data_IF_578011652148
#
_entry.id   IF_578011652148
#
_cell.length_a   1.000
_cell.length_b   1.000
_cell.length_c   1.000
_cell.angle_alpha   90.00
_cell.angle_beta   90.00
_cell.angle_gamma   90.00
#
_symmetry.space_group_name_H-M   'P 1'
#
loop_
_entity.id
_entity.type
_entity.pdbx_description
1 polymer ?
#
# COMPACT_ATOMS: atom_id res chain seq x y z
N UNK A 1 -3.77 3.86 -11.40
CA UNK A 1 -4.08 5.01 -10.39
C UNK A 1 -3.88 6.09 -10.11
N UNK A 2 -5.27 7.21 -10.46
CA UNK A 2 -4.81 8.46 -10.50
C UNK A 2 -5.09 9.66 -9.03
N UNK A 3 -4.32 10.37 -8.83
CA UNK A 3 -4.65 11.49 -8.20
C UNK A 3 -6.63 11.68 -8.11
N UNK A 4 -7.35 11.50 -6.79
CA UNK A 4 -8.59 11.94 -7.08
C UNK A 4 -8.65 13.72 -7.37
N UNK A 5 -7.65 14.93 -7.44
CA UNK A 5 -8.12 15.95 -7.61
C UNK A 5 -7.99 16.05 -9.29
N UNK A 6 -7.14 15.08 -10.10
CA UNK A 6 -7.36 15.01 -11.39
C UNK A 6 -8.29 14.83 -12.03
N UNK A 7 -9.02 13.67 -11.18
CA UNK A 7 -10.66 13.24 -11.69
C UNK A 7 -11.32 14.65 -11.33
N UNK A 8 -10.97 15.26 -10.32
CA UNK A 8 -12.05 16.02 -10.04
C UNK A 8 -12.74 17.28 -11.49
N UNK A 9 -11.43 17.34 -11.82
CA UNK A 9 -10.83 18.57 -12.65
C UNK A 9 -11.09 17.85 -14.15
N UNK A 10 -11.40 16.50 -14.11
CA UNK A 10 -11.46 16.21 -15.51
C UNK A 10 -12.95 15.97 -15.48
N UNK A 11 -13.82 15.37 -14.88
CA UNK A 11 -14.94 15.39 -14.60
C UNK A 11 -15.49 17.11 -14.80
N UNK A 12 -15.33 18.23 -13.97
CA UNK A 12 -15.77 19.21 -14.41
C UNK A 12 -15.41 19.70 -15.72
N UNK A 13 -14.31 19.70 -16.06
CA UNK A 13 -14.12 20.21 -17.71
C UNK A 13 -15.23 19.39 -18.42
N UNK A 14 -15.32 17.89 -18.33
CA UNK A 14 -16.55 17.57 -19.15
C UNK A 14 -17.50 17.22 -18.75
N UNK A 15 -18.02 17.77 -17.93
CA UNK A 15 -19.41 18.00 -17.62
C UNK A 15 -19.54 19.57 -18.11
N UNK A 16 -19.02 20.43 -18.59
CA UNK A 16 -19.20 21.62 -19.41
C UNK A 16 -19.26 21.32 -20.92
N UNK A 17 -19.04 19.64 -21.26
CA UNK A 17 -19.20 19.54 -22.38
C UNK A 17 -20.30 18.87 -22.75
N UNK A 18 -21.49 18.71 -21.44
CA UNK A 18 -22.03 17.96 -21.69
C UNK A 18 -21.79 16.20 -21.53
N UNK A 19 -20.64 15.62 -20.72
CA UNK A 19 -20.00 14.49 -21.31
C UNK A 19 -20.05 14.23 -19.86
N UNK A 20 -20.58 13.24 -19.35
CA UNK A 20 -20.57 12.08 -17.96
C UNK A 20 -19.52 11.43 -18.09
N UNK A 21 -18.51 11.76 -16.61
CA UNK A 21 -17.35 11.60 -16.37
C UNK A 21 -17.49 10.27 -15.06
N UNK A 22 -16.87 9.09 -14.82
CA UNK A 22 -16.83 8.05 -13.48
C UNK A 22 -15.22 7.90 -13.56
N UNK A 23 -14.97 8.05 -12.49
CA UNK A 23 -13.65 7.87 -12.33
C UNK A 23 -13.89 6.13 -11.71
N UNK A 24 -12.56 5.56 -11.80
CA UNK A 24 -13.08 4.11 -11.40
C UNK A 24 -11.68 3.97 -10.62
N UNK A 25 -11.68 3.37 -9.16
CA UNK A 25 -10.51 2.77 -8.20
C UNK A 25 -10.76 1.60 -8.20
N UNK A 26 -9.66 0.41 -9.22
CA UNK A 26 -9.60 -0.84 -9.31
C UNK A 26 -8.35 -1.47 -8.58
N UNK A 27 -8.61 -2.60 -7.56
CA UNK A 27 -7.87 -3.38 -7.07
C UNK A 27 -8.05 -4.83 -7.52
N UNK A 28 -6.92 -5.56 -7.35
CA UNK A 28 -6.93 -6.81 -8.18
C UNK A 28 -5.87 -7.63 -8.51
N UNK A 29 -4.86 -6.42 -8.97
CA UNK A 29 -3.53 -7.02 -9.54
C UNK A 29 -4.21 -7.83 -10.83
N UNK A 30 -2.83 -8.29 -11.32
CA UNK A 30 -3.14 -9.39 -12.79
C UNK A 30 -4.21 -10.65 -12.08
N UNK A 31 -4.36 -10.99 -10.96
CA UNK A 31 -5.29 -11.90 -10.81
C UNK A 31 -7.02 -11.64 -10.95
N UNK A 32 -7.09 -10.33 -10.97
CA UNK A 32 -8.32 -9.71 -11.21
C UNK A 32 -9.13 -10.23 -12.44
N UNK A 33 -8.00 -10.70 -13.77
CA UNK A 33 -8.29 -10.78 -14.89
C UNK A 33 -9.10 -11.84 -14.93
N UNK A 34 -8.95 -13.24 -13.84
CA UNK A 34 -9.82 -14.20 -13.56
C UNK A 34 -10.95 -14.60 -12.25
N UNK A 35 -10.70 -13.68 -11.77
CA UNK A 35 -11.22 -13.84 -10.56
C UNK A 35 -12.49 -12.21 -10.30
N UNK A 36 -11.84 -10.88 -11.06
CA UNK A 36 -12.67 -10.32 -11.45
C UNK A 36 -12.11 -9.09 -10.11
N UNK A 37 -12.32 -7.94 -10.65
CA UNK A 37 -11.84 -6.68 -9.90
C UNK A 37 -12.78 -5.93 -8.79
N UNK A 38 -11.86 -5.44 -7.58
CA UNK A 38 -12.83 -4.57 -6.34
C UNK A 38 -12.83 -3.02 -7.39
N UNK A 39 -14.09 -2.77 -7.39
CA UNK A 39 -14.13 -1.59 -8.70
C UNK A 39 -14.45 -0.42 -7.37
N UNK A 40 -14.38 0.53 -7.12
CA UNK A 40 -14.99 1.40 -6.56
C UNK A 40 -15.08 2.79 -7.07
N UNK A 41 -16.06 2.69 -7.69
CA UNK A 41 -16.07 4.32 -8.76
C UNK A 41 -17.30 5.39 -8.10
N UNK A 42 -16.66 6.41 -8.64
CA UNK A 42 -16.94 7.98 -8.57
C UNK A 42 -17.65 8.82 -9.73
N UNK A 43 -18.75 9.19 -9.26
CA UNK A 43 -19.72 9.59 -10.55
C UNK A 43 -21.05 10.22 -10.38
N UNK A 44 -21.74 10.62 -11.51
CA UNK A 44 -23.12 11.15 -11.02
C UNK A 44 -24.22 10.14 -10.38
N UNK A 45 -24.96 9.67 -10.04
CA UNK A 45 -25.90 8.79 -9.99
C UNK A 45 -26.09 7.79 -11.58
N UNK A 46 -26.54 9.16 -12.44
CA UNK A 46 -26.72 8.50 -13.92
C UNK A 46 -25.89 7.72 -14.47
N UNK A 47 -24.99 8.29 -14.57
CA UNK A 47 -23.99 7.84 -14.78
C UNK A 47 -23.34 6.38 -14.26
N UNK A 48 -22.87 6.31 -12.90
CA UNK A 48 -22.96 5.17 -12.39
C UNK A 48 -23.78 4.00 -12.87
N UNK A 49 -25.16 4.61 -12.61
CA UNK A 49 -25.91 3.52 -13.08
C UNK A 49 -26.19 2.99 -14.64
N UNK A 50 -25.85 4.10 -15.88
CA UNK A 50 -25.73 3.80 -16.83
C UNK A 50 -24.54 2.37 -17.34
N UNK A 51 -23.29 2.91 -15.91
CA UNK A 51 -22.15 2.03 -16.37
C UNK A 51 -22.70 0.33 -15.87
N UNK A 52 -23.24 0.35 -14.62
CA UNK A 52 -23.40 -0.75 -13.79
C UNK A 52 -23.37 -2.20 -14.49
N UNK A 53 -23.53 -2.58 -15.63
CA UNK A 53 -23.67 -3.65 -16.59
C UNK A 53 -22.15 -3.89 -16.63
N UNK A 54 -20.95 -2.97 -16.80
CA UNK A 54 -19.82 -2.95 -17.19
C UNK A 54 -19.20 -3.69 -16.01
N UNK A 55 -19.36 -3.06 -14.80
CA UNK A 55 -19.71 -2.99 -13.70
C UNK A 55 -19.25 -4.46 -12.94
N UNK A 56 -20.58 -4.84 -13.29
CA UNK A 56 -21.20 -6.37 -12.56
C UNK A 56 -20.24 -7.72 -13.85
N UNK A 57 -19.91 -6.90 -14.67
CA UNK A 57 -19.08 -8.17 -15.53
C UNK A 57 -17.66 -8.15 -14.97
N UNK A 58 -16.96 -6.84 -14.66
CA UNK A 58 -15.63 -6.67 -14.45
C UNK A 58 -15.32 -7.31 -13.07
N UNK A 59 -16.71 -7.18 -11.99
CA UNK A 59 -16.55 -7.86 -10.88
C UNK A 59 -16.70 -9.03 -10.92
N UNK A 60 -15.91 -9.94 -9.00
CA UNK A 60 -16.23 -11.44 -8.98
C UNK A 60 -17.26 -11.45 -9.14
N UNK A 61 -18.52 -10.91 -9.22
CA UNK A 61 -19.84 -11.41 -9.58
C UNK A 61 -20.86 -10.18 -9.60
N UNK A 62 -21.92 -10.26 -9.79
CA UNK A 62 -22.84 -8.86 -10.30
C UNK A 62 -23.21 -8.15 -8.84
N UNK A 63 -23.20 -9.22 -7.67
CA UNK A 63 -23.73 -8.72 -6.37
C UNK A 63 -22.85 -7.97 -5.04
N UNK A 64 -21.53 -8.48 -6.00
CA UNK A 64 -20.25 -7.95 -5.04
C UNK A 64 -19.20 -7.29 -5.66
N UNK A 65 -18.23 -6.60 -5.39
CA UNK A 65 -16.79 -6.23 -5.42
C UNK A 65 -16.95 -5.28 -6.35
N UNK A 66 -17.92 -4.80 -6.46
CA UNK A 66 -17.90 -3.06 -7.03
C UNK A 66 -18.64 -2.51 -6.02
N UNK A 67 -18.86 -0.74 -6.01
CA UNK A 67 -19.56 0.19 -5.40
C UNK A 67 -19.95 1.43 -5.95
N UNK A 68 -20.93 2.21 -6.53
CA UNK A 68 -20.45 3.71 -6.23
C UNK A 68 -20.56 3.87 -5.03
N UNK A 69 -19.55 4.55 -4.93
CA UNK A 69 -18.55 5.23 -3.36
C UNK A 69 -19.05 6.41 -3.29
N UNK A 70 -19.45 7.56 -4.54
CA UNK A 70 -20.02 8.93 -4.61
C UNK A 70 -19.79 9.57 -5.41
N UNK A 71 -19.73 10.76 -5.43
CA UNK A 71 -19.22 11.87 -6.60
C UNK A 71 -17.77 12.04 -7.24
N UNK A 72 -17.73 12.29 -7.91
CA UNK A 72 -16.60 12.19 -9.09
C UNK A 72 -15.42 12.81 -8.27
N UNK A 73 -14.39 11.81 -8.32
CA UNK A 73 -13.45 11.94 -7.36
C UNK A 73 -13.24 10.75 -6.28
N UNK A 74 -14.64 10.37 -5.88
CA UNK A 74 -14.60 9.52 -4.99
C UNK A 74 -14.20 7.87 -5.06
N UNK A 75 -14.06 7.44 -6.24
CA UNK A 75 -13.37 6.04 -6.69
C UNK A 75 -12.20 5.97 -6.68
N UNK A 76 -11.15 6.92 -6.96
CA UNK A 76 -9.94 6.97 -6.97
C UNK A 76 -9.41 7.56 -5.29
N UNK A 77 -10.28 8.21 -4.84
CA UNK A 77 -9.66 8.80 -3.23
C UNK A 77 -10.36 7.38 -2.44
N UNK A 78 -11.39 6.69 -2.60
CA UNK A 78 -11.40 5.37 -1.73
C UNK A 78 -10.58 4.55 -1.75
N UNK A 79 -9.84 4.41 -3.27
CA UNK A 79 -8.89 3.06 -3.81
C UNK A 79 -7.49 3.77 -3.69
N UNK A 80 -6.99 5.45 -3.31
CA UNK A 80 -5.66 5.72 -2.97
C UNK A 80 -5.36 5.70 -1.16
N UNK A 81 -6.73 5.58 -0.33
CA UNK A 81 -6.83 5.20 1.08
C UNK A 81 -6.70 3.57 1.29
N UNK A 82 -7.38 3.24 0.06
CA UNK A 82 -6.90 1.48 0.12
C UNK A 82 -5.48 0.99 0.41
N UNK A 83 -4.90 1.75 -0.70
CA UNK A 83 -3.68 1.76 -1.40
C UNK A 83 -2.62 2.00 0.30
N UNK A 84 -3.39 3.05 0.82
CA UNK A 84 -2.02 3.66 2.03
C UNK A 84 -2.34 2.23 3.16
N UNK A 85 -4.06 1.70 3.34
CA UNK A 85 -4.12 0.59 4.57
C UNK A 85 -3.23 -0.60 3.61
N UNK A 86 -2.82 -0.98 2.47
CA UNK A 86 -2.18 -1.91 1.70
C UNK A 86 -0.91 -1.86 2.29
N UNK A 87 -0.26 -0.24 2.24
CA UNK A 87 1.51 -0.26 3.02
C UNK A 87 1.22 -0.75 4.31
N UNK A 88 0.26 0.05 4.58
CA UNK A 88 0.62 -0.40 6.69
C UNK A 88 0.26 -1.98 6.95
N UNK A 89 -0.24 -2.77 6.55
CA UNK A 89 -0.16 -4.13 5.96
C UNK A 89 0.65 -4.66 5.81
N UNK A 90 1.38 -4.47 5.06
CA UNK A 90 2.74 -4.92 4.22
C UNK A 90 3.49 -4.51 4.98
N UNK A 91 3.74 -3.41 5.67
CA UNK A 91 5.03 -2.87 6.90
C UNK A 91 5.15 -3.69 7.92
N UNK A 92 3.31 -3.81 8.70
CA UNK A 92 3.37 -5.03 9.77
C UNK A 92 3.97 -6.03 9.48
N UNK A 93 3.62 -6.95 8.47
CA UNK A 93 4.14 -8.45 7.70
C UNK A 93 5.68 -8.58 7.97
N UNK A 94 6.63 -7.55 7.18
CA UNK A 94 7.95 -7.19 7.21
C UNK A 94 8.43 -7.29 8.44
N UNK A 95 7.91 -6.44 9.39
CA UNK A 95 8.79 -6.21 10.54
C UNK A 95 8.16 -7.80 11.74
N UNK A 96 7.41 -8.05 11.88
CA UNK A 96 7.05 -9.25 12.38
C UNK A 96 7.94 -10.59 11.79
N UNK A 97 7.66 -10.69 10.62
CA UNK A 97 9.11 -11.72 10.11
C UNK A 97 10.16 -11.70 9.89
N UNK A 98 10.75 -10.22 10.39
CA UNK A 98 12.05 -9.71 10.34
C UNK A 98 12.20 -10.31 12.22
N UNK A 99 11.09 -9.91 13.05
CA UNK A 99 11.44 -9.97 14.20
C UNK A 99 11.79 -12.03 14.65
N UNK A 100 10.41 -12.64 13.49
CA UNK A 100 10.46 -14.15 13.81
C UNK A 100 12.45 -14.63 13.56
N UNK A 101 12.63 -14.03 12.07
CA UNK A 101 13.68 -14.20 11.52
C UNK A 101 14.63 -13.81 12.91
N UNK A 102 14.73 -13.01 13.67
CA UNK A 102 16.00 -12.60 14.28
C UNK A 102 15.82 -13.18 15.83
N UNK A 103 15.01 -14.44 15.51
CA UNK A 103 14.97 -15.14 17.11
C UNK A 103 15.96 -16.31 16.69
N UNK A 104 16.52 -16.51 16.99
CA UNK A 104 17.60 -17.61 16.11
C UNK A 104 18.05 -18.29 17.40
N UNK A 105 17.18 -18.80 18.52
CA UNK A 105 17.48 -19.74 19.32
C UNK A 105 16.28 -20.57 18.97
N UNK A 106 15.64 -20.62 18.50
CA UNK A 106 13.84 -20.96 17.92
C UNK A 106 14.83 -21.90 16.36
N UNK A 107 15.34 -21.24 15.48
CA UNK A 107 15.68 -22.18 14.31
C UNK A 107 13.91 -22.42 13.04
N UNK A 108 13.24 -21.04 12.90
CA UNK A 108 12.35 -21.09 12.62
C UNK A 108 12.15 -20.80 10.83
N UNK A 109 11.20 -21.77 10.87
CA UNK A 109 11.03 -22.13 9.18
C UNK A 109 9.49 -21.18 9.06
N UNK A 110 10.23 -19.97 8.32
CA UNK A 110 8.85 -18.67 8.08
C UNK A 110 8.21 -19.27 7.07
N UNK A 111 8.64 -19.86 6.37
CA UNK A 111 7.70 -20.75 5.03
C UNK A 111 6.80 -21.66 5.48
N UNK A 112 6.94 -22.34 6.71
CA UNK A 112 5.78 -22.97 7.08
C UNK A 112 4.87 -22.19 8.17
N UNK A 113 5.50 -21.44 8.52
CA UNK A 113 4.81 -20.08 9.54
C UNK A 113 3.20 -19.50 8.88
N UNK A 114 3.63 -18.80 7.94
CA UNK A 114 3.24 -17.93 6.92
C UNK A 114 1.79 -19.04 6.37
N UNK A 115 2.36 -19.73 5.35
CA UNK A 115 2.05 -21.19 5.30
C UNK A 115 0.30 -21.37 6.14
N UNK A 116 1.30 -22.13 7.47
CA UNK A 116 0.29 -22.18 8.75
C UNK A 116 -0.93 -21.21 8.70
N UNK A 117 -0.17 -19.80 8.75
CA UNK A 117 -1.42 -18.57 9.04
C UNK A 117 -2.00 -18.38 7.65
N UNK A 118 -2.18 -18.72 6.96
CA UNK A 118 -3.20 -19.25 5.63
C UNK A 118 -4.46 -19.58 5.77
N UNK A 119 -4.51 -20.49 6.98
CA UNK A 119 -5.05 -21.56 7.27
C UNK A 119 -5.89 -21.54 8.56
N UNK A 120 -7.39 -20.03 8.60
CA UNK A 120 -7.60 -20.20 9.93
C UNK A 120 -7.58 -19.18 10.65
N UNK A 121 -6.02 -18.36 10.53
CA UNK A 121 -5.94 -17.39 10.67
C UNK A 121 -6.66 -16.18 10.87
N UNK A 122 -6.59 -14.78 11.83
CA UNK A 122 -6.76 -13.73 11.63
C UNK A 122 -6.52 -12.76 10.79
N UNK A 123 -5.14 -13.21 10.64
CA UNK A 123 -4.40 -12.36 9.57
C UNK A 123 -4.10 -12.51 8.27
N UNK A 124 -4.94 -13.27 8.22
CA UNK A 124 -5.06 -13.94 6.44
C UNK A 124 -5.69 -12.91 5.81
N UNK A 125 -4.58 -12.64 4.30
CA UNK A 125 -5.25 -11.74 3.29
C UNK A 125 -4.83 -12.36 2.14
N UNK A 126 -4.61 -11.80 1.31
CA UNK A 126 -3.79 -11.45 0.03
C UNK A 126 -2.52 -11.45 0.05
N UNK A 127 -2.02 -10.58 0.70
CA UNK A 127 -1.01 -9.99 1.29
C UNK A 127 0.08 -11.14 1.50
N UNK A 128 -0.87 -11.80 2.26
CA UNK A 128 -0.42 -13.17 3.35
C UNK A 128 -0.07 -14.25 2.24
N UNK A 129 -0.62 -14.67 1.60
CA UNK A 129 -0.65 -15.49 0.04
C UNK A 129 0.17 -15.50 -0.79
N UNK A 130 0.85 -14.42 -0.78
CA UNK A 130 1.67 -13.93 -1.81
C UNK A 130 3.54 -13.75 -1.08
N UNK A 131 3.26 -13.74 0.50
CA UNK A 131 4.19 -13.77 1.33
C UNK A 131 4.45 -15.02 1.48
N UNK A 132 3.64 -16.07 1.64
CA UNK A 132 3.94 -17.31 1.91
C UNK A 132 4.62 -18.02 0.67
N UNK A 133 3.65 -17.75 -0.42
CA UNK A 133 4.20 -18.32 -1.57
C UNK A 133 5.82 -17.57 -2.37
N UNK A 134 6.34 -16.82 -1.95
CA UNK A 134 7.65 -15.90 -1.94
C UNK A 134 8.36 -17.03 -0.98
N UNK A 135 8.07 -16.82 0.16
CA UNK A 135 9.13 -17.88 1.04
C UNK A 135 9.30 -19.16 1.00
N UNK A 136 7.95 -19.79 0.22
CA UNK A 136 8.47 -21.03 -0.28
C UNK A 136 9.59 -21.31 -0.92
N UNK A 137 10.04 -20.39 -2.00
CA UNK A 137 10.87 -20.76 -2.78
C UNK A 137 12.41 -20.05 -2.55
N UNK A 138 12.05 -19.06 -2.03
CA UNK A 138 13.71 -18.29 -0.90
C UNK A 138 13.25 -17.40 0.11
N UNK A 139 14.02 -17.97 1.40
CA UNK A 139 13.60 -17.61 2.80
C UNK A 139 14.46 -16.28 3.10
N UNK A 140 15.66 -16.80 2.58
CA UNK A 140 17.17 -15.73 2.58
C UNK A 140 17.17 -14.26 1.60
N UNK A 141 16.22 -14.25 0.80
CA UNK A 141 16.14 -13.09 -0.41
C UNK A 141 17.51 -12.44 -0.40
N UNK A 142 18.55 -12.84 -0.39
CA UNK A 142 19.84 -12.31 -0.42
C UNK A 142 19.96 -11.74 -2.04
N UNK A 143 18.88 -12.04 -3.25
CA UNK A 143 19.15 -11.79 -4.07
C UNK A 143 18.31 -10.14 -4.54
N UNK A 144 17.40 -10.21 -3.26
CA UNK A 144 16.33 -8.73 -3.39
C UNK A 144 16.57 -7.70 -2.89
N UNK A 145 17.14 -6.31 -3.22
CA UNK A 145 17.52 -5.58 -2.68
C UNK A 145 16.78 -5.07 -1.56
N UNK A 146 17.18 -4.35 -0.57
CA UNK A 146 16.24 -3.90 0.79
C UNK A 146 16.18 -2.45 0.35
N UNK A 147 15.30 -2.32 -0.94
CA UNK A 147 14.82 -0.85 -1.07
C UNK A 147 13.42 -1.66 -2.38
N UNK A 148 12.64 -0.65 -1.18
CA UNK A 148 10.70 -0.26 -1.46
C UNK A 148 10.61 0.79 -2.25
N UNK A 149 9.59 0.79 -3.52
CA UNK A 149 9.91 1.92 -4.42
C UNK A 149 7.85 2.20 -2.94
N UNK A 150 7.66 3.19 -3.69
CA UNK A 150 6.54 3.76 -3.99
C UNK A 150 5.68 4.17 -4.88
N UNK A 151 4.90 4.50 -5.21
CA UNK A 151 4.07 4.80 -6.01
C UNK A 151 3.15 5.92 -6.38
N UNK A 152 3.05 6.78 -5.49
CA UNK A 152 2.45 7.87 -4.49
C UNK A 152 0.89 8.02 -4.00
N UNK A 153 0.44 6.54 -4.11
CA UNK A 153 -0.74 7.31 -3.46
C UNK A 153 -0.90 6.61 -1.72
N UNK A 154 0.59 6.03 -1.31
CA UNK A 154 1.05 5.82 -0.14
C UNK A 154 0.83 7.96 0.48
N UNK A 155 2.08 8.80 -0.39
CA UNK A 155 2.21 9.79 0.07
C UNK A 155 0.85 10.94 -0.23
N UNK A 156 0.33 10.50 -1.15
CA UNK A 156 -1.33 11.42 -1.23
C UNK A 156 -2.43 11.02 0.15
N UNK A 157 -2.00 9.95 0.42
CA UNK A 157 -2.85 9.31 1.68
C UNK A 157 -2.28 10.08 3.06
N UNK A 158 -1.03 10.44 3.58
CA UNK A 158 -0.44 10.83 4.47
C UNK A 158 -0.89 12.57 4.23
N UNK A 159 -1.07 12.81 3.07
CA UNK A 159 -1.03 14.60 2.54
C UNK A 159 -2.29 14.37 3.29
N UNK A 160 -3.34 13.52 2.75
CA UNK A 160 -4.90 13.60 2.91
C UNK A 160 -5.54 13.79 4.77
N UNK A 161 -4.51 12.95 4.94
CA UNK A 161 -4.71 12.33 6.62
C UNK A 161 -3.89 13.77 7.21
N UNK A 162 -3.21 14.67 7.08
CA UNK A 162 -2.63 15.84 7.38
C UNK A 162 -3.79 16.88 7.33
N UNK A 163 -4.33 17.05 5.82
CA UNK A 163 -5.51 18.48 5.07
C UNK A 163 -7.06 17.75 6.06
N UNK A 164 -6.95 16.76 6.55
CA UNK A 164 -8.24 16.45 7.11
C UNK A 164 -7.78 16.40 9.13
N UNK A 165 -6.56 16.39 9.22
CA UNK A 165 -6.45 16.92 11.05
C UNK A 165 -6.66 15.37 11.22
N UNK A 166 -6.42 14.26 10.88
CA UNK A 166 -6.76 12.51 11.40
C UNK A 166 -5.56 12.33 11.45
N UNK A 167 -5.78 11.64 12.45
CA UNK A 167 -3.97 10.64 13.14
C UNK A 167 -4.01 9.44 12.29
N UNK A 168 -2.89 9.21 11.77
CA UNK A 168 -2.75 8.48 10.25
C UNK A 168 -0.98 7.89 10.65
N UNK A 169 -0.83 7.46 12.29
CA UNK A 169 0.44 7.27 12.22
C UNK A 169 1.28 6.02 11.57
N UNK A 170 0.59 4.95 11.75
CA UNK A 170 0.70 3.32 11.01
C UNK A 170 0.97 3.66 9.62
N UNK A 171 0.04 4.86 8.74
CA UNK A 171 -0.02 4.60 7.19
C UNK A 171 1.41 5.81 7.06
N UNK A 172 1.68 6.31 7.79
CA UNK A 172 2.56 7.72 7.86
C UNK A 172 3.91 6.75 8.25
N UNK A 173 4.26 6.02 9.02
CA UNK A 173 5.44 5.71 9.47
C UNK A 173 5.68 4.13 8.19
N UNK A 174 4.92 3.75 7.92
CA UNK A 174 4.66 2.74 6.38
C UNK A 174 5.61 3.11 5.31
N UNK A 175 5.15 4.27 4.88
CA UNK A 175 5.48 5.48 4.33
C UNK A 175 6.73 5.97 4.29
N UNK A 176 7.35 6.39 5.33
CA UNK A 176 8.32 6.77 5.80
C UNK A 176 9.57 5.60 5.63
N UNK A 177 9.00 4.76 6.17
CA UNK A 177 10.22 3.40 6.25
C UNK A 177 10.43 3.17 4.94
N UNK A 178 9.33 3.36 3.70
CA UNK A 178 10.28 3.32 2.34
C UNK A 178 11.02 4.40 1.82
N UNK A 179 10.93 5.27 2.72
CA UNK A 179 11.86 6.34 2.21
C UNK A 179 13.20 6.39 2.53
N UNK A 180 13.15 5.84 3.81
CA UNK A 180 14.71 5.35 4.26
C UNK A 180 14.92 3.96 3.70
N UNK A 181 14.60 3.45 3.33
CA UNK A 181 15.04 1.82 2.90
C UNK A 181 15.92 2.27 1.41
N UNK A 182 15.81 3.99 1.22
CA UNK A 182 16.41 4.22 -0.41
C UNK A 182 17.41 5.45 -0.27
N UNK A 183 17.40 5.51 1.19
CA UNK A 183 18.55 6.46 1.64
C UNK A 183 19.56 5.90 2.07
N UNK A 184 20.86 5.61 0.24
CA UNK A 184 22.05 5.14 0.70
C UNK A 184 22.64 6.15 0.97
N UNK A 185 23.07 7.75 1.15
CA UNK A 185 24.10 8.08 2.05
C UNK A 185 23.50 8.21 3.77
N UNK A 186 23.08 7.85 4.23
CA UNK A 186 22.76 7.98 5.51
C UNK A 186 23.03 8.94 6.15
N UNK A 187 22.30 10.34 5.75
CA UNK A 187 23.33 11.92 5.95
C UNK A 187 22.82 12.02 7.10
N UNK A 188 21.37 11.72 7.80
CA UNK A 188 20.83 11.89 9.22
C UNK A 188 21.47 10.96 9.92
N UNK A 189 21.65 10.06 9.53
CA UNK A 189 22.28 9.08 10.61
C UNK A 189 23.76 9.45 11.00
N UNK A 190 24.74 9.78 9.85
CA UNK A 190 26.32 10.45 10.09
C UNK A 190 25.92 12.03 10.87
N UNK A 191 25.04 12.52 11.13
CA UNK A 191 24.66 13.51 11.66
C UNK A 191 24.39 13.36 13.29
N UNK A 192 23.43 12.15 13.47
CA UNK A 192 22.92 11.75 14.48
C UNK A 192 24.21 11.36 15.40
N UNK A 193 25.48 10.53 14.57
CA UNK A 193 26.14 10.07 14.96
C UNK A 193 27.31 10.75 15.49
N UNK A 194 27.52 11.67 14.87
CA UNK A 194 28.54 13.42 15.16
C UNK A 194 27.90 14.06 16.56
N UNK A 195 26.97 14.24 16.14
CA UNK A 195 25.37 15.11 17.36
C UNK A 195 26.24 13.87 18.78
N UNK A 196 25.91 12.84 18.66
CA UNK A 196 26.59 11.77 19.77
C UNK A 196 27.68 11.89 20.21
N UNK A 197 28.54 12.04 19.76
CA UNK A 197 29.96 11.73 19.91
C UNK A 197 30.61 13.12 20.65
N UNK A 198 29.86 14.17 20.10
CA UNK A 198 30.41 15.78 20.28
C UNK A 198 29.76 16.06 22.02
N UNK A 199 28.65 15.59 21.88
CA UNK A 199 27.83 16.39 23.22
C UNK A 199 28.34 15.11 24.30
N UNK A 200 27.88 13.97 24.23
CA UNK A 200 27.94 12.28 24.84
C UNK A 200 29.59 11.93 24.59
N UNK A 201 30.41 11.97 24.21
CA UNK A 201 31.82 11.26 24.00
C UNK A 201 31.71 9.81 23.20
N UNK A 202 30.44 9.80 22.85
CA UNK A 202 29.74 8.24 22.60
C UNK A 202 30.91 7.83 20.84
N UNK A 203 31.42 6.80 21.09
CA UNK A 203 32.50 6.56 19.61
C UNK A 203 31.83 6.45 18.34
N UNK A 204 32.05 6.80 17.03
CA UNK A 204 31.88 6.74 15.99
C UNK A 204 32.24 5.94 15.26
N UNK A 205 31.59 4.93 14.26
CA UNK A 205 32.35 4.21 13.20
C UNK A 205 32.53 4.73 11.97
N UNK A 206 33.62 4.69 11.84
CA UNK A 206 34.13 5.05 10.47
C UNK A 206 34.00 4.10 9.35
N UNK A 207 33.66 4.32 8.19
CA UNK A 207 33.83 3.69 6.82
C UNK A 207 34.76 2.55 7.06
N UNK A 208 34.90 1.35 6.58
CA UNK A 208 36.36 0.46 6.58
C UNK A 208 37.04 0.62 7.76
N UNK A 209 36.56 0.60 9.01
CA UNK A 209 37.03 -0.02 9.85
C UNK A 209 36.18 -0.14 11.07
#
# INVERSE_FOLDING_TARGET
NSNYHDSQRRGAWLAEQGIGFMDSGTSGGVWGLENGYCLMVGGTPDVAQTMTPILQVLAPAADRGWAHVGPVGSGHFTKMIHNGIEYGMMQAFAEGLELLRGKQEFNLDLAQITELWRHGSVVRSWLLDLTAEALKHDQQLDKVAPYVPDSGEGRWTVIEAIDQGVAAPVLTLALQIRFNSRNETGYGYRLLSTMRNAFGGHAVKHTGG
#
